data_IF_492855839248
#
_entry.id   IF_492855839248
#
_cell.length_a   1.000
_cell.length_b   1.000
_cell.length_c   1.000
_cell.angle_alpha   90.00
_cell.angle_beta   90.00
_cell.angle_gamma   90.00
#
_symmetry.space_group_name_H-M   'P 1'
#
loop_
_entity.id
_entity.type
_entity.pdbx_description
1 polymer ?
#
# COMPACT_ATOMS: atom_id res chain seq x y z
N UNK A 1 -1.57 -5.70 9.83
CA UNK A 1 -2.27 -4.56 8.58
C UNK A 1 -0.53 -4.10 7.98
N UNK A 2 -0.48 -3.92 6.53
CA UNK A 2 0.29 -3.52 6.21
C UNK A 2 -0.01 -2.02 5.09
N UNK A 3 -0.18 -0.70 5.23
CA UNK A 3 -0.44 0.43 4.29
C UNK A 3 1.30 0.36 3.72
N UNK A 4 1.03 1.07 2.63
CA UNK A 4 2.29 1.20 1.79
C UNK A 4 2.19 2.53 0.42
N UNK A 5 2.40 3.40 0.67
CA UNK A 5 2.16 4.03 -0.83
C UNK A 5 3.19 4.48 -1.73
N UNK A 6 3.05 4.63 -2.24
CA UNK A 6 4.10 5.42 -3.55
C UNK A 6 3.50 6.04 -4.51
N UNK A 7 4.48 6.81 -5.45
CA UNK A 7 3.69 7.82 -6.03
C UNK A 7 4.00 7.55 -7.77
N UNK A 8 3.34 7.47 -8.77
CA UNK A 8 3.45 7.01 -9.44
C UNK A 8 3.48 8.04 -10.72
N UNK A 9 4.95 7.93 -11.39
CA UNK A 9 5.11 8.87 -12.39
C UNK A 9 4.42 9.29 -13.71
N UNK A 10 4.76 9.99 -14.33
CA UNK A 10 3.73 10.70 -15.92
C UNK A 10 4.80 9.45 -16.48
N UNK A 11 4.11 9.25 -17.32
CA UNK A 11 3.90 8.15 -18.88
C UNK A 11 3.94 6.59 -18.16
N UNK A 12 3.75 6.34 -16.90
CA UNK A 12 3.60 5.08 -15.75
C UNK A 12 1.82 4.59 -15.43
N UNK A 13 1.08 5.72 -15.66
CA UNK A 13 -0.16 5.80 -15.61
C UNK A 13 -1.24 4.68 -16.60
N UNK A 14 -0.47 4.60 -17.92
CA UNK A 14 -1.09 3.56 -18.57
C UNK A 14 -0.60 2.43 -18.32
N UNK A 15 -0.10 2.03 -17.68
CA UNK A 15 0.58 0.81 -17.79
C UNK A 15 0.04 0.50 -15.69
N UNK A 16 -0.46 1.58 -15.13
CA UNK A 16 -0.90 1.62 -13.73
C UNK A 16 -2.65 1.01 -14.39
N UNK A 17 -3.09 1.84 -15.15
CA UNK A 17 -4.26 0.89 -15.69
C UNK A 17 -4.76 -0.71 -16.19
N UNK A 18 -3.85 -0.51 -17.11
CA UNK A 18 -3.36 -2.01 -17.46
C UNK A 18 -3.27 -3.14 -16.40
N UNK A 19 -2.40 -2.86 -14.83
CA UNK A 19 -2.53 -3.90 -14.02
C UNK A 19 -3.67 -3.83 -13.36
N UNK A 20 -4.41 -3.21 -13.02
CA UNK A 20 -5.63 -3.12 -12.43
C UNK A 20 -6.90 -3.86 -13.54
N UNK A 21 -6.85 -3.38 -14.88
CA UNK A 21 -7.72 -4.38 -15.52
C UNK A 21 -7.62 -5.74 -16.05
N UNK A 22 -6.42 -6.29 -15.53
CA UNK A 22 -5.30 -7.70 -15.78
C UNK A 22 -6.12 -8.43 -14.48
N UNK A 23 -5.85 -10.01 -14.57
CA UNK A 23 -5.92 -10.53 -13.50
C UNK A 23 -4.86 -11.01 -12.75
N UNK A 24 -3.76 -11.17 -14.24
CA UNK A 24 -2.30 -11.75 -13.79
C UNK A 24 -2.36 -12.65 -12.59
N UNK A 25 -1.40 -12.62 -11.76
CA UNK A 25 -1.52 -13.65 -10.48
C UNK A 25 -2.52 -13.93 -9.69
N UNK A 26 -3.45 -13.12 -9.84
CA UNK A 26 -4.55 -12.33 -8.59
C UNK A 26 -5.65 -13.99 -8.97
N UNK A 27 -6.48 -14.08 -8.44
CA UNK A 27 -7.79 -14.70 -7.80
C UNK A 27 -8.57 -14.67 -8.84
N UNK A 28 -8.86 -13.19 -8.17
CA UNK A 28 -9.73 -12.20 -8.62
C UNK A 28 -9.23 -11.00 -8.86
N UNK A 29 -10.04 -9.57 -9.25
CA UNK A 29 -10.12 -8.20 -9.05
C UNK A 29 -11.18 -7.78 -9.10
N UNK A 30 -11.11 -6.75 -8.61
CA UNK A 30 -12.87 -6.25 -8.54
C UNK A 30 -12.80 -4.83 -7.94
N UNK A 31 -13.48 -3.65 -8.83
CA UNK A 31 -13.48 -2.64 -8.66
C UNK A 31 -14.48 -2.47 -7.61
N UNK A 32 -14.37 -2.01 -6.08
CA UNK A 32 -15.27 -1.34 -5.20
C UNK A 32 -15.53 0.04 -5.21
N UNK A 33 -14.84 0.98 -6.15
CA UNK A 33 -15.33 2.35 -6.38
C UNK A 33 -14.22 3.02 -7.68
N UNK A 34 -14.98 3.58 -8.15
CA UNK A 34 -14.63 4.05 -9.51
C UNK A 34 -13.82 3.03 -10.66
N UNK A 35 -12.98 3.49 -11.68
CA UNK A 35 -12.74 2.62 -12.72
C UNK A 35 -11.60 2.57 -13.75
N UNK A 36 -11.38 2.42 -14.68
CA UNK A 36 -9.64 2.48 -15.09
C UNK A 36 -9.56 3.98 -16.19
N UNK A 37 -10.86 4.24 -16.59
CA UNK A 37 -10.90 5.59 -17.00
C UNK A 37 -10.64 6.83 -15.78
N UNK A 38 -10.90 6.75 -14.68
CA UNK A 38 -10.93 7.88 -13.72
C UNK A 38 -9.49 7.84 -13.10
N UNK A 39 -8.62 6.83 -13.23
CA UNK A 39 -6.99 6.57 -13.31
C UNK A 39 -6.94 7.73 -14.39
N UNK A 40 -7.22 8.06 -15.66
CA UNK A 40 -6.72 9.19 -16.38
C UNK A 40 -7.57 10.36 -16.51
N UNK A 41 -8.61 10.66 -15.30
CA UNK A 41 -8.35 11.93 -15.45
C UNK A 41 -8.26 12.53 -13.92
N UNK A 42 -7.76 11.46 -13.14
CA UNK A 42 -6.88 11.56 -11.82
C UNK A 42 -5.73 12.10 -12.41
N UNK A 43 -5.08 11.34 -13.35
CA UNK A 43 -3.79 11.91 -13.67
C UNK A 43 -3.36 13.28 -14.41
N UNK A 44 -4.29 13.81 -14.94
CA UNK A 44 -4.66 15.31 -16.02
C UNK A 44 -4.37 16.37 -15.72
N UNK A 45 -4.89 16.79 -14.07
CA UNK A 45 -4.49 17.86 -13.40
C UNK A 45 -3.14 18.61 -12.98
N UNK A 46 -2.13 16.92 -12.42
CA UNK A 46 -0.70 16.70 -12.72
C UNK A 46 0.13 16.94 -14.10
N UNK A 47 -0.96 16.15 -15.02
CA UNK A 47 -0.40 16.47 -16.29
C UNK A 47 -0.53 18.26 -16.62
N UNK A 48 -1.32 18.69 -16.55
CA UNK A 48 -1.65 20.12 -16.96
C UNK A 48 -0.56 20.88 -16.18
N UNK A 49 -0.48 21.13 -14.91
CA UNK A 49 0.39 21.18 -14.63
C UNK A 49 2.21 21.39 -14.23
N UNK A 50 2.32 20.57 -14.95
CA UNK A 50 3.84 19.71 -15.11
C UNK A 50 4.59 18.77 -13.87
N UNK A 51 3.70 18.38 -13.23
CA UNK A 51 4.02 17.56 -11.87
C UNK A 51 4.70 16.21 -12.82
N UNK A 52 6.20 15.69 -11.39
CA UNK A 52 6.55 14.21 -12.25
C UNK A 52 5.51 13.44 -11.88
N UNK A 53 5.18 13.31 -10.67
CA UNK A 53 3.80 12.12 -10.44
C UNK A 53 2.97 12.37 -10.75
N UNK A 54 1.71 11.80 -10.68
CA UNK A 54 0.41 11.92 -11.13
C UNK A 54 -0.37 11.30 -10.45
N UNK A 55 -0.28 10.12 -10.05
CA UNK A 55 -0.99 9.23 -8.80
C UNK A 55 -0.65 8.71 -7.94
N UNK A 56 -1.40 8.96 -6.60
CA UNK A 56 -0.18 8.22 -5.45
C UNK A 56 -1.18 6.76 -5.25
N UNK A 57 -0.46 5.72 -5.02
CA UNK A 57 -0.62 4.58 -5.35
C UNK A 57 -0.66 3.69 -3.74
N UNK A 58 -1.77 3.89 -2.78
CA UNK A 58 -1.35 2.99 -1.79
C UNK A 58 -2.29 1.94 -1.67
N UNK A 59 -1.54 0.97 -1.32
CA UNK A 59 -1.54 -0.81 -0.70
C UNK A 59 -2.58 -0.53 0.77
N UNK A 60 -3.75 -0.93 0.88
CA UNK A 60 -3.65 -1.82 2.33
C UNK A 60 -4.45 -3.11 2.19
N UNK A 61 -3.13 -3.69 3.16
CA UNK A 61 -2.61 -5.21 2.92
C UNK A 61 -3.21 -5.50 4.21
N UNK A 62 -4.94 -6.02 4.98
CA UNK A 62 -5.01 -6.47 6.17
C UNK A 62 -4.03 -7.58 6.43
N UNK A 63 -4.46 -8.04 7.72
CA UNK A 63 -4.26 -9.74 7.87
C UNK A 63 -5.77 -10.19 8.30
N UNK A 64 -6.77 -9.64 8.63
CA UNK A 64 -7.62 -10.13 8.37
C UNK A 64 -8.68 -9.30 7.99
N UNK A 65 -10.29 -10.08 7.70
CA UNK A 65 -10.60 -9.24 5.76
C UNK A 65 -11.63 -8.21 6.73
N UNK A 66 -11.28 -7.33 5.64
CA UNK A 66 -12.20 -6.01 6.42
C UNK A 66 -13.29 -5.76 5.76
N UNK A 67 -14.23 -5.53 6.84
CA UNK A 67 -15.40 -5.20 5.99
C UNK A 67 -15.77 -4.10 5.24
N UNK A 68 -17.12 -3.96 4.68
CA UNK A 68 -16.92 -2.58 3.42
C UNK A 68 -16.81 -0.93 4.53
N UNK A 69 -17.55 -1.38 5.65
CA UNK A 69 -17.49 0.04 6.50
C UNK A 69 -15.85 0.06 6.94
N UNK A 70 -15.35 -1.38 7.44
CA UNK A 70 -13.76 -0.84 7.95
C UNK A 70 -12.67 -0.10 6.56
N UNK A 71 -13.03 -0.76 5.34
CA UNK A 71 -12.17 -0.25 3.84
C UNK A 71 -12.53 0.56 4.16
N UNK A 72 -13.69 1.59 4.08
CA UNK A 72 -14.61 3.05 3.88
C UNK A 72 -13.44 3.73 5.30
N UNK A 73 -13.05 3.44 6.62
CA UNK A 73 -13.11 3.99 7.32
C UNK A 73 -11.33 3.81 7.68
N UNK A 74 -10.83 3.21 6.57
CA UNK A 74 -9.03 2.68 6.47
C UNK A 74 -8.97 4.21 5.31
N UNK A 75 -9.24 3.65 4.15
CA UNK A 75 -9.53 4.81 3.07
C UNK A 75 -9.61 6.65 3.61
N UNK A 76 -10.83 6.59 4.45
CA UNK A 76 -11.01 8.24 5.17
C UNK A 76 -9.52 8.24 6.32
N UNK A 77 -8.86 7.67 6.29
CA UNK A 77 -7.77 7.50 7.40
C UNK A 77 -6.56 7.87 6.54
N UNK A 78 -6.14 7.05 5.45
CA UNK A 78 -5.45 7.10 4.37
C UNK A 78 -5.69 8.98 3.76
N UNK A 79 -6.72 9.04 3.60
CA UNK A 79 -6.91 10.90 2.91
C UNK A 79 -6.48 11.78 3.70
N UNK A 80 -7.66 11.53 4.74
CA UNK A 80 -6.98 12.62 5.97
C UNK A 80 -5.24 12.70 6.50
N UNK A 81 -4.96 11.50 6.39
CA UNK A 81 -3.39 11.42 6.69
C UNK A 81 -2.81 12.12 5.81
N UNK A 82 -3.12 12.15 4.82
CA UNK A 82 -1.97 12.93 3.64
C UNK A 82 -3.20 14.45 3.06
N UNK A 83 -3.91 14.84 4.22
CA UNK A 83 -4.48 15.94 3.97
C UNK A 83 -5.20 16.11 2.33
N UNK A 84 -5.80 15.01 1.70
CA UNK A 84 -6.78 14.99 0.44
C UNK A 84 -7.87 15.71 0.80
N UNK A 85 -8.33 16.70 -0.20
CA UNK A 85 -9.19 17.92 -0.12
C UNK A 85 -10.76 16.62 -0.09
N UNK A 86 -11.58 17.31 0.06
CA UNK A 86 -13.07 17.05 -0.23
C UNK A 86 -12.88 16.77 -2.31
N UNK A 87 -12.89 17.87 -2.66
CA UNK A 87 -12.80 17.74 -4.28
C UNK A 87 -11.60 16.15 -4.48
N UNK A 88 -10.79 16.04 -3.97
CA UNK A 88 -10.18 15.02 -4.82
C UNK A 88 -10.22 14.10 -3.77
N UNK A 89 -10.94 13.93 -2.73
CA UNK A 89 -11.51 12.15 -2.22
C UNK A 89 -12.61 11.97 -3.34
N UNK A 90 -13.08 12.33 -3.91
CA UNK A 90 -14.40 12.14 -4.66
C UNK A 90 -14.18 11.49 -6.03
N UNK A 91 -12.42 11.58 -6.20
CA UNK A 91 -11.62 11.41 -7.54
C UNK A 91 -10.81 10.13 -7.04
N UNK A 92 -10.91 9.72 -5.95
CA UNK A 92 -10.65 8.29 -5.56
C UNK A 92 -10.88 7.22 -6.36
N UNK A 93 -10.19 6.37 -6.34
CA UNK A 93 -10.08 4.81 -6.69
C UNK A 93 -10.08 3.90 -5.96
N UNK A 94 -10.98 2.47 -5.80
CA UNK A 94 -10.35 1.37 -5.19
C UNK A 94 -11.17 0.10 -5.76
N UNK A 95 -9.61 -0.71 -5.37
CA UNK A 95 -9.38 -2.33 -6.48
C UNK A 95 -9.02 -3.02 -5.47
N UNK A 96 -9.81 -4.12 -5.37
CA UNK A 96 -9.61 -5.31 -4.78
C UNK A 96 -9.00 -6.25 -5.20
N UNK A 97 -8.00 -6.90 -4.88
CA UNK A 97 -7.17 -7.90 -5.30
C UNK A 97 -7.06 -9.09 -4.49
N UNK A 98 -7.62 -10.55 -4.82
CA UNK A 98 -7.47 -11.58 -3.56
C UNK A 98 -6.37 -12.21 -4.29
N UNK A 99 -5.00 -12.73 -3.57
CA UNK A 99 -4.10 -13.58 -4.41
C UNK A 99 -4.28 -15.40 -3.65
N UNK A 100 -4.50 -16.09 -4.78
CA UNK A 100 -4.15 -17.58 -4.01
C UNK A 100 -3.43 -17.55 -3.15
N UNK A 101 -3.17 -18.35 -2.60
CA UNK A 101 -2.50 -18.75 -1.26
C UNK A 101 -2.67 -20.37 -0.89
N UNK A 102 -1.18 -20.84 -1.57
CA UNK A 102 -1.54 -22.22 -1.48
C UNK A 102 -1.94 -22.66 -0.28
N UNK A 103 -2.87 -23.83 0.25
CA UNK A 103 -3.56 -24.35 1.00
C UNK A 103 -4.44 -23.52 2.04
N UNK A 104 -4.88 -22.45 1.06
CA UNK A 104 -5.98 -21.35 2.04
C UNK A 104 -7.48 -22.04 1.17
N UNK A 105 -8.58 -21.99 1.71
CA UNK A 105 -9.74 -21.76 1.22
C UNK A 105 -10.24 -20.69 0.68
N UNK A 106 -10.18 -19.27 1.05
CA UNK A 106 -9.98 -18.45 0.73
C UNK A 106 -9.02 -16.68 1.19
N UNK A 107 -8.69 -16.57 0.26
CA UNK A 107 -7.12 -15.68 0.43
C UNK A 107 -7.96 -14.01 0.96
N UNK A 108 -7.34 -14.02 1.68
CA UNK A 108 -7.26 -12.32 2.40
C UNK A 108 -7.32 -11.23 1.31
N UNK A 109 -8.23 -10.52 0.69
CA UNK A 109 -7.44 -9.46 -0.32
C UNK A 109 -7.20 -8.50 0.27
N UNK A 110 -6.23 -7.61 -0.82
CA UNK A 110 -5.61 -6.54 -0.57
C UNK A 110 -6.07 -5.51 -1.66
N UNK A 111 -6.20 -4.56 -0.92
CA UNK A 111 -6.98 -3.20 -1.97
C UNK A 111 -5.75 -2.57 -2.28
N UNK A 112 -5.71 -1.65 -3.19
CA UNK A 112 -5.35 -0.48 -4.00
C UNK A 112 -5.98 0.74 -4.37
N UNK A 113 -5.70 1.48 -3.46
CA UNK A 113 -6.27 2.95 -3.10
C UNK A 113 -5.29 3.85 -4.41
N UNK A 114 -6.17 4.32 -5.35
CA UNK A 114 -5.57 5.21 -6.14
C UNK A 114 -6.32 6.86 -5.47
N UNK A 115 -5.29 7.62 -5.44
CA UNK A 115 -5.58 9.19 -4.92
C UNK A 115 -4.87 10.29 -5.86
N UNK A 116 -5.38 11.53 -6.57
CA UNK A 116 -4.68 12.29 -7.53
C UNK A 116 -3.57 12.68 -6.46
N UNK A 117 -2.42 12.58 -7.34
CA UNK A 117 -1.27 13.18 -7.00
C UNK A 117 -1.41 14.77 -6.48
N UNK A 118 -1.90 15.46 -7.24
CA UNK A 118 -2.08 16.83 -6.88
C UNK A 118 -3.74 17.15 -7.09
N UNK A 119 -3.64 17.60 -6.08
CA UNK A 119 -4.74 18.08 -5.28
C UNK A 119 -5.33 19.58 -5.80
N UNK A 120 -6.43 18.86 -6.82
CA UNK A 120 -6.72 20.76 -6.98
C UNK A 120 -7.76 21.45 -6.08
N UNK A 121 -8.61 20.81 -4.93
CA UNK A 121 -8.81 21.48 -4.42
C UNK A 121 -8.11 22.16 -3.49
N UNK A 122 -6.72 22.05 -3.26
CA UNK A 122 -5.61 22.53 -2.53
C UNK A 122 -4.68 23.37 -3.59
N UNK A 123 -4.49 23.21 -4.90
CA UNK A 123 -3.61 23.60 -6.09
C UNK A 123 -2.37 23.33 -5.47
N UNK A 124 -2.10 22.17 -5.12
CA UNK A 124 -0.78 21.69 -4.86
C UNK A 124 -0.47 19.85 -4.52
N UNK A 125 0.46 19.75 -4.83
CA UNK A 125 1.08 18.29 -4.49
C UNK A 125 0.68 17.72 -3.14
N UNK A 126 0.64 16.70 -2.96
CA UNK A 126 0.48 15.73 -1.72
C UNK A 126 1.80 15.86 -0.91
N UNK A 127 1.57 16.13 0.29
CA UNK A 127 3.09 15.58 1.33
C UNK A 127 3.44 14.18 1.18
N UNK A 128 5.02 14.64 0.61
CA UNK A 128 5.49 13.02 0.64
C UNK A 128 6.77 12.82 1.92
N UNK A 129 6.98 13.84 2.64
CA UNK A 129 7.61 13.70 3.69
C UNK A 129 7.30 12.46 5.11
N UNK A 130 8.43 12.04 5.35
CA UNK A 130 8.10 11.01 6.07
C UNK A 130 7.00 9.86 5.82
N UNK A 131 6.87 9.50 4.59
CA UNK A 131 5.70 8.51 3.90
C UNK A 131 5.68 7.35 4.38
N UNK A 132 7.21 6.33 4.73
CA UNK A 132 6.95 5.48 5.45
C UNK A 132 6.84 5.27 6.71
N UNK A 133 7.32 6.46 8.10
CA UNK A 133 6.45 6.44 8.94
C UNK A 133 5.34 6.69 9.39
N UNK A 134 4.39 7.88 8.18
CA UNK A 134 3.16 8.13 8.46
C UNK A 134 2.35 6.62 7.74
N UNK A 135 2.78 5.91 7.02
CA UNK A 135 1.79 4.75 6.33
C UNK A 135 2.29 3.45 7.41
N UNK A 136 3.48 3.54 8.65
CA UNK A 136 3.47 2.88 9.89
C UNK A 136 2.72 2.95 10.82
N UNK A 137 2.14 4.39 10.78
CA UNK A 137 1.65 5.00 12.03
C UNK A 137 -0.43 4.69 11.81
N UNK A 138 -0.42 4.64 9.96
CA UNK A 138 -1.99 4.44 10.11
C UNK A 138 -1.76 2.89 10.06
N UNK A 139 -1.15 2.38 9.42
CA UNK A 139 -1.07 0.70 9.65
C UNK A 139 -1.41 0.17 11.36
N UNK A 140 -0.42 1.05 12.42
CA UNK A 140 -1.22 0.66 13.80
C UNK A 140 -2.08 0.95 14.21
N UNK A 141 -2.34 2.21 13.64
CA UNK A 141 -3.92 2.84 14.05
C UNK A 141 -4.73 2.00 14.03
N UNK A 142 -4.66 1.70 12.29
CA UNK A 142 -6.02 0.58 11.62
C UNK A 142 -5.76 -0.55 12.55
N UNK A 143 -5.18 -1.16 13.11
CA UNK A 143 -4.89 -2.33 13.82
C UNK A 143 -5.21 -2.52 14.94
N UNK A 144 -5.48 -1.39 15.66
CA UNK A 144 -6.09 -0.98 16.77
C UNK A 144 -7.38 -0.48 16.90
N UNK A 145 -7.91 -0.32 15.94
CA UNK A 145 -9.28 -0.10 15.53
C UNK A 145 -10.35 -1.33 15.38
N UNK A 146 -9.49 -2.10 14.22
CA UNK A 146 -10.07 -3.15 14.17
C UNK A 146 -9.59 -4.71 14.54
N UNK A 147 -9.20 -4.11 15.58
CA UNK A 147 -8.90 -5.31 16.60
C UNK A 147 -7.85 -6.83 15.85
N UNK A 148 -6.71 -5.92 14.89
CA UNK A 148 -6.03 -6.62 13.97
C UNK A 148 -4.67 -7.17 15.00
N UNK A 149 -3.80 -8.23 14.63
CA UNK A 149 -2.89 -8.64 15.24
C UNK A 149 -1.62 -7.31 15.27
N UNK A 150 -1.21 -6.73 16.08
CA UNK A 150 -0.39 -5.84 16.04
C UNK A 150 1.31 -6.25 15.80
N UNK A 151 1.58 -5.84 15.05
CA UNK A 151 2.96 -6.38 15.30
C UNK A 151 4.09 -4.61 15.24
N UNK A 152 5.44 -4.86 15.14
CA UNK A 152 6.55 -3.98 15.21
C UNK A 152 6.98 -3.44 13.84
N UNK A 153 7.35 -2.37 13.74
CA UNK A 153 7.44 -1.31 12.41
C UNK A 153 9.08 -1.37 12.44
N UNK A 154 9.79 -0.19 11.72
CA UNK A 154 10.92 0.54 11.91
C UNK A 154 10.65 1.62 12.47
N UNK A 155 9.77 2.15 12.79
CA UNK A 155 9.64 3.68 13.88
C UNK A 155 8.72 3.81 14.93
N UNK A 156 9.08 2.19 15.73
CA UNK A 156 7.87 2.16 16.85
C UNK A 156 8.12 3.10 17.54
N UNK A 157 8.66 3.70 17.94
CA UNK A 157 9.15 5.34 18.87
C UNK A 157 8.39 6.31 17.96
N UNK A 158 8.37 6.70 17.57
CA UNK A 158 7.80 7.54 16.57
C UNK A 158 6.28 7.67 17.00
N UNK A 159 5.91 6.15 15.89
CA UNK A 159 4.69 6.17 15.99
C UNK A 159 3.71 5.60 17.12
N UNK A 160 4.68 5.19 17.73
CA UNK A 160 4.17 5.25 19.75
C UNK A 160 3.79 6.51 20.07
N UNK A 161 4.35 7.57 20.28
CA UNK A 161 3.81 8.96 20.77
C UNK A 161 3.36 9.48 19.67
N UNK A 162 3.37 9.33 18.23
CA UNK A 162 2.63 10.08 17.15
C UNK A 162 0.55 9.35 17.47
N UNK A 163 0.49 8.06 17.96
CA UNK A 163 -0.37 7.65 18.44
C UNK A 163 -1.36 8.20 19.48
N UNK A 164 0.03 8.10 20.35
CA UNK A 164 -0.84 9.00 21.79
C UNK A 164 -0.78 10.31 22.30
N UNK A 165 -0.25 10.89 20.83
CA UNK A 165 -0.57 12.60 20.81
C UNK A 165 -1.95 13.01 19.80
N UNK A 166 -1.96 11.97 18.50
CA UNK A 166 -2.87 12.26 17.87
C UNK A 166 -4.15 11.99 18.24
N UNK A 167 -4.18 10.16 18.55
CA UNK A 167 -5.13 9.59 19.37
C UNK A 167 -5.57 9.36 20.39
N UNK A 168 -5.69 10.14 21.75
CA UNK A 168 -5.98 10.06 23.11
C UNK A 168 -6.29 8.77 23.61
N UNK A 169 -7.73 8.57 22.72
CA UNK A 169 -9.05 7.49 23.23
C UNK A 169 -7.84 6.24 22.69
N UNK A 170 -7.30 6.09 22.08
CA UNK A 170 -7.03 4.91 21.35
C UNK A 170 -6.05 3.83 22.76
N UNK A 171 -6.86 2.99 22.32
CA UNK A 171 -5.72 1.37 23.33
C UNK A 171 -4.77 1.30 23.08
N UNK A 172 -3.64 1.63 23.54
CA UNK A 172 -2.62 1.62 22.68
C UNK A 172 -1.75 0.21 23.67
N UNK A 173 -2.57 -0.67 24.36
CA UNK A 173 -1.77 -1.29 25.25
C UNK A 173 -1.61 -2.68 23.98
N UNK A 174 -2.24 -3.22 23.28
CA UNK A 174 -1.88 -4.35 22.51
C UNK A 174 -0.80 -4.39 21.42
N UNK A 175 -0.63 -2.79 21.30
CA UNK A 175 0.85 -2.78 20.18
C UNK A 175 1.83 -2.66 21.26
N UNK A 176 1.93 -1.99 22.82
CA UNK A 176 2.90 -2.06 23.79
C UNK A 176 3.58 -3.68 23.76
N UNK A 177 2.12 -4.39 23.98
CA UNK A 177 2.76 -5.68 24.45
C UNK A 177 3.33 -6.90 23.24
N UNK A 178 2.72 -6.01 21.95
CA UNK A 178 3.32 -6.91 20.84
C UNK A 178 4.79 -6.54 21.17
N UNK A 179 5.62 -5.00 20.96
CA UNK A 179 6.30 -4.84 20.94
C UNK A 179 7.41 -4.97 22.09
N UNK A 180 6.70 -5.45 23.42
CA UNK A 180 7.45 -6.08 24.26
C UNK A 180 8.00 -7.61 23.88
N UNK A 181 7.09 -8.18 23.22
CA UNK A 181 7.23 -9.52 22.87
C UNK A 181 8.67 -9.40 21.74
N UNK A 182 8.52 -8.32 20.93
CA UNK A 182 9.09 -8.81 19.80
C UNK A 182 10.77 -7.96 20.20
N UNK A 183 10.78 -6.97 21.08
CA UNK A 183 11.81 -6.80 21.86
C UNK A 183 12.86 -8.45 22.50
N UNK A 184 12.17 -9.17 23.44
CA UNK A 184 12.96 -10.46 23.74
C UNK A 184 12.57 -11.13 22.60
N UNK A 185 12.20 -11.44 22.01
CA UNK A 185 12.49 -12.35 20.57
C UNK A 185 13.71 -11.91 19.69
N UNK A 186 13.67 -10.81 19.50
CA UNK A 186 14.90 -9.93 19.04
C UNK A 186 16.16 -10.04 20.54
N UNK A 187 15.74 -10.58 21.01
CA UNK A 187 17.25 -10.94 21.96
C UNK A 187 17.40 -9.66 22.92
N UNK A 188 16.62 -8.73 23.12
CA UNK A 188 16.35 -7.70 23.74
C UNK A 188 15.85 -7.87 24.93
N UNK A 189 15.95 -6.52 26.15
CA UNK A 189 15.40 -6.40 27.40
C UNK A 189 13.78 -5.76 27.07
N UNK A 190 12.97 -6.34 27.62
CA UNK A 190 11.38 -6.11 27.84
C UNK A 190 11.51 -4.31 28.14
N UNK A 191 12.05 -3.95 28.71
CA UNK A 191 12.45 -2.35 29.00
C UNK A 191 12.64 -1.79 28.21
N UNK A 192 13.13 -2.08 26.90
CA UNK A 192 13.53 -1.36 25.59
C UNK A 192 12.89 -1.60 24.64
N UNK A 193 11.86 -2.15 24.73
CA UNK A 193 10.57 -2.42 23.83
C UNK A 193 10.57 -1.13 22.85
N UNK A 194 10.28 0.29 23.45
CA UNK A 194 10.53 1.53 22.69
C UNK A 194 11.45 1.92 21.84
N UNK A 195 12.44 1.34 22.14
CA UNK A 195 13.44 1.42 21.03
C UNK A 195 14.04 0.15 20.32
N UNK A 196 13.08 -0.94 20.26
CA UNK A 196 13.83 -2.04 19.08
C UNK A 196 12.92 -1.42 17.93
N UNK A 197 13.41 -1.78 16.42
CA UNK A 197 12.84 -1.38 15.44
C UNK A 197 13.36 -3.03 14.55
N UNK A 198 12.10 -3.17 14.11
CA UNK A 198 12.11 -4.42 13.15
C UNK A 198 12.92 -4.38 12.30
N UNK A 199 13.38 -5.18 11.44
CA UNK A 199 14.16 -5.10 10.60
C UNK A 199 13.34 -4.69 9.12
N UNK A 200 13.62 -3.82 8.63
CA UNK A 200 12.70 -4.01 7.12
C UNK A 200 12.47 -5.22 6.29
N UNK A 201 11.45 -5.40 6.12
CA UNK A 201 11.14 -7.07 5.62
C UNK A 201 11.79 -6.44 3.76
N UNK A 202 12.60 -7.60 3.34
CA UNK A 202 12.82 -7.06 1.62
C UNK A 202 11.77 -7.09 1.11
N UNK A 203 11.96 -6.01 0.55
CA UNK A 203 10.92 -5.11 -0.05
C UNK A 203 10.04 -5.82 -1.28
N UNK A 204 8.95 -5.71 -0.58
CA UNK A 204 7.48 -6.64 -1.54
C UNK A 204 8.13 -6.24 -2.72
N UNK A 205 8.75 -6.92 -4.00
CA UNK A 205 8.83 -6.22 -5.34
C UNK A 205 7.94 -5.42 -5.95
N UNK A 206 7.62 -4.45 -6.45
CA UNK A 206 6.58 -3.74 -6.79
C UNK A 206 5.91 -4.04 -8.14
N UNK A 207 4.78 -3.89 -8.39
CA UNK A 207 4.61 -4.31 -9.72
C UNK A 207 4.96 -3.87 -10.69
N UNK A 208 5.92 -2.83 -11.09
CA UNK A 208 7.00 -2.57 -11.65
C UNK A 208 8.13 -3.63 -11.43
N UNK A 209 8.86 -3.64 -10.56
CA UNK A 209 9.44 -4.61 -10.47
C UNK A 209 9.60 -6.39 -10.77
N UNK A 210 8.48 -6.55 -10.49
CA UNK A 210 7.96 -7.81 -11.49
C UNK A 210 7.94 -8.01 -12.56
N UNK A 211 7.16 -6.91 -13.59
CA UNK A 211 6.88 -6.25 -14.82
C UNK A 211 8.00 -6.28 -15.47
N UNK A 212 9.46 -5.50 -14.17
CA UNK A 212 10.73 -5.30 -15.30
C UNK A 212 11.51 -7.30 -15.48
N UNK A 213 11.26 -8.19 -14.24
CA UNK A 213 11.47 -9.05 -13.89
C UNK A 213 11.37 -10.18 -15.06
N UNK A 214 9.51 -10.65 -15.25
CA UNK A 214 8.78 -10.97 -16.32
C UNK A 214 9.72 -10.96 -17.80
N UNK A 215 9.63 -9.05 -18.09
CA UNK A 215 10.00 -8.93 -19.15
C UNK A 215 11.59 -9.85 -19.31
N UNK A 216 12.28 -9.53 -18.82
CA UNK A 216 13.43 -10.02 -18.64
C UNK A 216 13.71 -11.80 -18.86
N UNK A 217 12.77 -12.39 -18.03
CA UNK A 217 12.49 -13.33 -18.33
C UNK A 217 12.14 -14.36 -19.68
N UNK A 218 11.13 -13.53 -20.64
CA UNK A 218 10.58 -13.92 -21.45
C UNK A 218 11.77 -13.54 -22.27
N UNK A 219 12.29 -12.08 -22.25
CA UNK A 219 13.99 -11.98 -23.49
C UNK A 219 14.60 -13.73 -23.40
N UNK A 220 15.06 -13.88 -21.99
CA UNK A 220 15.85 -14.89 -21.76
C UNK A 220 15.68 -16.27 -22.32
N UNK A 221 13.84 -16.64 -22.14
CA UNK A 221 13.19 -17.72 -23.13
C UNK A 221 13.61 -17.63 -24.47
N UNK A 222 13.47 -16.48 -24.76
CA UNK A 222 13.47 -16.25 -26.42
C UNK A 222 15.29 -16.41 -27.06
N UNK A 223 16.38 -15.70 -25.82
CA UNK A 223 17.32 -16.04 -26.61
C UNK A 223 17.84 -17.32 -26.40
N UNK A 224 17.18 -18.57 -25.09
CA UNK A 224 17.45 -19.39 -25.05
C UNK A 224 16.55 -20.48 -25.83
N UNK A 225 15.96 -19.90 -26.20
CA UNK A 225 14.95 -20.89 -27.22
C UNK A 225 14.76 -20.80 -28.23
N UNK A 226 15.92 -19.95 -28.93
CA UNK A 226 16.43 -20.05 -30.73
C UNK A 226 17.82 -20.58 -30.76
N UNK A 227 17.28 -22.00 -30.41
CA UNK A 227 18.59 -22.99 -31.20
C UNK A 227 17.61 -24.74 -30.70
N UNK A 228 16.71 -24.56 -32.27
CA UNK A 228 16.66 -25.78 -32.50
C UNK A 228 16.29 -25.37 -33.86
N UNK A 229 17.71 -25.76 -35.10
CA UNK A 229 17.22 -25.57 -36.82
C UNK A 229 16.51 -27.25 -36.71
N UNK A 230 14.90 -26.64 -37.15
CA UNK A 230 14.33 -28.07 -37.82
C UNK A 230 15.20 -28.37 -38.84
N UNK A 231 15.97 -29.21 -38.89
CA UNK A 231 16.53 -30.45 -39.89
C UNK A 231 15.85 -31.62 -39.78
N UNK A 232 14.47 -31.84 -40.83
CA UNK A 232 14.19 -32.99 -41.62
C UNK A 232 12.87 -33.55 -40.46
#
# INVERSE_FOLDING_TARGET
MIIKSSRISRGRTKALSSYFSSKGDNQSVCWRYGGVSDIAWMALPAQITGQVFQVRHVIIAPEMELSMTDLAAATKAVCDEYGVSHLARGQVCIVEHAKATDGQVKAIPHFHLLLPEYDMGRERVMDSRFTHMRDEKLSRMLELRFEHPSRAGQFNKEVYSGLQEEFPGLCLIPFQQALKQMSVEAGLSARDWLSFRAKAPAPAKSWMARRKDAKTMALLEVVNGLHMPRFL
#
